data_IF_636709463904
#
_entry.id   IF_636709463904
#
_cell.length_a   1.000
_cell.length_b   1.000
_cell.length_c   1.000
_cell.angle_alpha   90.00
_cell.angle_beta   90.00
_cell.angle_gamma   90.00
#
_symmetry.space_group_name_H-M   'P 1'
#
loop_
_entity.id
_entity.type
_entity.pdbx_description
1 polymer ?
#
# COMPACT_ATOMS: atom_id res chain seq x y z
N UNK A 1 12.44 -16.68 1.03
CA UNK A 1 13.92 -16.62 1.78
C UNK A 1 13.91 -14.89 2.04
N UNK A 2 13.10 -13.80 1.68
CA UNK A 2 13.36 -12.46 2.03
C UNK A 2 12.67 -12.53 4.14
N UNK A 3 11.89 -13.29 4.36
CA UNK A 3 11.55 -12.86 5.71
C UNK A 3 12.78 -13.52 6.50
N UNK A 4 13.35 -14.74 5.90
CA UNK A 4 14.98 -15.07 6.52
C UNK A 4 15.61 -14.20 6.81
N UNK A 5 16.18 -12.94 5.77
CA UNK A 5 17.09 -12.07 5.94
C UNK A 5 16.69 -10.54 6.61
N UNK A 6 15.56 -10.64 6.57
CA UNK A 6 14.89 -9.36 7.42
C UNK A 6 14.66 -9.66 8.44
N UNK A 7 14.47 -10.86 8.83
CA UNK A 7 14.22 -11.22 10.46
C UNK A 7 15.32 -11.00 11.42
N UNK A 8 16.20 -11.16 10.73
CA UNK A 8 17.78 -11.61 11.36
C UNK A 8 18.17 -9.80 11.91
N UNK A 9 17.88 -8.91 10.65
CA UNK A 9 18.36 -7.76 10.59
C UNK A 9 17.30 -6.74 11.26
N UNK A 10 16.00 -7.05 11.51
CA UNK A 10 14.86 -6.32 12.18
C UNK A 10 15.70 -6.86 13.89
N UNK A 11 16.19 -7.95 14.10
CA UNK A 11 16.10 -8.63 15.57
C UNK A 11 17.23 -8.03 15.87
N UNK A 12 18.79 -8.25 14.88
CA UNK A 12 20.11 -7.35 14.90
C UNK A 12 19.75 -5.79 15.43
N UNK A 13 18.85 -4.84 14.84
CA UNK A 13 18.38 -3.57 15.20
C UNK A 13 17.24 -3.36 16.07
N UNK A 14 16.27 -4.17 16.46
CA UNK A 14 15.76 -4.16 17.36
C UNK A 14 16.90 -4.54 19.10
N UNK A 15 18.23 -5.78 18.77
CA UNK A 15 19.13 -5.43 19.84
C UNK A 15 19.84 -4.97 20.37
N UNK A 16 20.48 -4.07 18.64
CA UNK A 16 21.60 -2.63 18.86
C UNK A 16 20.61 -1.64 19.84
N UNK A 17 19.37 -1.44 19.47
CA UNK A 17 18.26 -0.12 20.37
C UNK A 17 18.40 -0.56 21.42
N UNK A 18 17.37 -1.93 21.78
CA UNK A 18 17.68 -2.33 23.62
C UNK A 18 18.96 -2.32 24.28
N UNK A 19 20.06 -2.12 23.68
CA UNK A 19 21.68 -2.08 24.04
C UNK A 19 22.17 -1.05 24.42
N UNK A 20 21.28 0.32 23.15
CA UNK A 20 22.07 1.94 22.85
C UNK A 20 22.08 2.36 24.76
N UNK A 21 22.36 3.39 24.72
CA UNK A 21 22.28 4.04 25.59
C UNK A 21 21.75 5.42 25.57
N UNK A 22 21.90 5.55 24.08
CA UNK A 22 20.60 6.36 23.81
C UNK A 22 19.83 5.94 22.24
N UNK A 23 19.22 4.73 22.70
CA UNK A 23 17.96 4.74 21.84
C UNK A 23 17.10 5.02 21.06
N UNK A 24 16.83 6.50 22.13
CA UNK A 24 15.89 7.35 21.56
C UNK A 24 16.58 7.96 20.40
N UNK A 25 17.60 8.92 20.18
CA UNK A 25 18.12 9.52 18.70
C UNK A 25 17.96 8.10 17.96
N UNK A 26 19.14 6.67 18.21
CA UNK A 26 19.27 5.50 17.29
C UNK A 26 17.86 5.28 16.72
N UNK A 27 16.81 5.34 17.27
CA UNK A 27 15.64 5.14 16.85
C UNK A 27 15.23 6.08 16.09
N UNK A 28 15.28 6.92 16.27
CA UNK A 28 14.72 8.52 14.99
C UNK A 28 15.51 8.28 13.91
N UNK A 29 16.75 8.00 14.12
CA UNK A 29 18.17 8.06 12.64
C UNK A 29 17.63 6.74 12.12
N UNK A 30 17.28 6.04 12.90
CA UNK A 30 16.73 4.25 11.96
C UNK A 30 15.93 4.93 11.01
N UNK A 31 14.75 5.68 11.44
CA UNK A 31 13.25 5.23 11.22
C UNK A 31 13.28 6.55 10.27
N UNK A 32 14.16 7.83 10.19
CA UNK A 32 14.36 8.64 8.85
C UNK A 32 15.08 7.99 8.18
N UNK A 33 16.61 7.25 8.37
CA UNK A 33 16.87 6.57 7.17
C UNK A 33 16.51 5.23 6.27
N UNK A 34 15.29 4.10 6.88
CA UNK A 34 14.75 4.03 6.10
C UNK A 34 13.82 4.67 5.38
N UNK A 35 13.37 5.59 5.68
CA UNK A 35 12.15 6.71 4.87
C UNK A 35 12.83 6.69 3.99
N UNK A 36 14.57 7.59 3.96
CA UNK A 36 15.05 8.06 3.02
C UNK A 36 15.69 7.12 1.78
N UNK A 37 15.90 5.50 2.38
CA UNK A 37 15.89 4.54 1.05
C UNK A 37 15.00 4.34 0.37
N UNK A 38 13.64 5.46 1.11
CA UNK A 38 12.64 4.91 -0.17
C UNK A 38 12.41 6.81 -0.66
N UNK A 39 13.39 7.60 -0.87
CA UNK A 39 13.37 8.15 -1.10
C UNK A 39 12.34 9.97 -0.54
N UNK A 40 12.28 9.41 0.30
CA UNK A 40 11.49 10.20 1.31
C UNK A 40 12.32 10.83 1.87
N UNK A 41 12.34 12.22 2.50
CA UNK A 41 12.32 12.62 3.69
C UNK A 41 11.66 12.40 4.70
N UNK A 42 12.27 12.27 5.89
CA UNK A 42 10.97 12.34 6.94
C UNK A 42 12.10 12.79 8.05
N UNK A 43 11.36 13.50 9.36
CA UNK A 43 11.99 14.06 10.42
C UNK A 43 10.91 13.13 11.36
N UNK A 44 11.60 12.31 12.15
CA UNK A 44 10.59 11.95 13.91
C UNK A 44 10.65 13.38 14.47
N UNK A 45 9.09 13.91 14.69
CA UNK A 45 8.99 15.01 15.76
C UNK A 45 8.69 14.62 16.78
N UNK A 46 8.60 13.49 17.24
CA UNK A 46 8.00 13.21 18.37
C UNK A 46 8.29 11.51 18.89
N UNK A 47 8.34 11.17 19.79
CA UNK A 47 8.87 9.63 20.16
C UNK A 47 8.40 9.34 21.64
N UNK A 48 7.26 9.12 21.75
CA UNK A 48 6.44 8.72 23.26
C UNK A 48 6.65 7.31 23.06
N UNK A 49 6.33 6.61 24.27
CA UNK A 49 6.41 4.99 25.14
C UNK A 49 5.21 5.02 25.61
N UNK A 50 3.62 4.30 25.37
CA UNK A 50 2.83 4.15 26.14
C UNK A 50 2.57 2.94 26.14
N UNK A 51 2.91 2.56 27.56
CA UNK A 51 2.85 1.24 27.95
C UNK A 51 3.76 -0.26 27.27
N UNK A 52 3.45 -0.60 26.04
CA UNK A 52 4.00 -1.46 25.48
C UNK A 52 4.14 -1.06 23.77
N UNK A 53 4.28 -0.08 23.60
CA UNK A 53 3.91 0.67 22.43
C UNK A 53 5.16 1.95 22.46
N UNK A 54 5.42 2.20 21.24
CA UNK A 54 6.34 3.42 20.61
C UNK A 54 5.61 3.83 19.76
N UNK A 55 5.10 5.58 20.02
CA UNK A 55 4.68 6.04 19.07
C UNK A 55 5.56 7.10 18.80
N UNK A 56 5.01 6.95 17.20
CA UNK A 56 6.45 7.98 16.56
C UNK A 56 5.38 8.92 15.28
N UNK A 57 5.40 10.43 16.23
CA UNK A 57 4.97 11.20 14.65
C UNK A 57 6.06 11.94 13.98
N UNK A 58 5.76 12.00 12.52
CA UNK A 58 6.10 11.84 11.52
C UNK A 58 6.14 13.47 10.59
N UNK A 59 7.15 13.74 10.33
CA UNK A 59 7.62 14.72 9.61
C UNK A 59 7.66 14.63 8.11
N UNK A 60 7.02 14.51 6.69
CA UNK A 60 7.06 13.99 6.18
C UNK A 60 7.47 14.97 4.93
N UNK A 61 8.63 15.42 3.82
CA UNK A 61 8.97 16.16 2.71
C UNK A 61 8.52 15.61 1.87
N UNK A 62 8.68 16.64 0.36
CA UNK A 62 8.10 16.01 -0.99
C UNK A 62 9.46 15.14 -1.24
N UNK A 63 8.53 13.98 -1.65
CA UNK A 63 9.67 12.79 -1.93
C UNK A 63 10.51 13.53 -3.89
N UNK A 64 11.40 12.76 -3.68
CA UNK A 64 12.44 13.63 -4.93
C UNK A 64 11.78 13.23 -6.17
N UNK A 65 11.08 12.23 -6.36
CA UNK A 65 10.40 11.51 -7.68
C UNK A 65 9.35 11.96 -7.89
N UNK A 66 8.61 13.16 -6.96
CA UNK A 66 7.58 13.29 -7.03
C UNK A 66 6.74 14.85 -7.46
N UNK A 67 5.91 15.10 -8.27
CA UNK A 67 6.19 16.44 -9.19
C UNK A 67 5.36 17.43 -8.06
N UNK A 68 6.09 18.75 -7.62
CA UNK A 68 5.29 19.82 -7.45
C UNK A 68 4.05 20.39 -7.01
N UNK A 69 3.45 19.91 -8.08
CA UNK A 69 2.01 20.39 -8.65
C UNK A 69 1.08 19.41 -7.76
N UNK A 70 1.35 18.35 -8.11
CA UNK A 70 0.45 17.05 -7.48
C UNK A 70 1.13 17.19 -5.57
N UNK A 71 2.10 17.06 -5.10
CA UNK A 71 2.31 17.78 -3.48
C UNK A 71 2.05 18.93 -3.05
N UNK A 72 1.80 19.92 -4.03
CA UNK A 72 0.65 21.04 -3.27
C UNK A 72 -0.64 20.86 -3.45
N UNK A 73 -0.90 20.17 -4.18
CA UNK A 73 -2.75 19.65 -4.37
C UNK A 73 -2.58 18.26 -3.03
N UNK A 74 -1.42 17.41 -3.06
CA UNK A 74 -2.49 17.05 -1.41
C UNK A 74 -1.87 17.47 -0.23
N UNK A 75 -0.60 18.60 -0.15
CA UNK A 75 -0.62 20.12 0.90
C UNK A 75 -2.24 20.48 1.23
N UNK A 76 -2.67 20.97 0.01
CA UNK A 76 -3.50 22.17 -0.19
C UNK A 76 -4.97 21.00 0.51
N UNK A 77 -5.15 19.88 0.18
CA UNK A 77 -6.09 18.75 0.54
C UNK A 77 -6.25 18.62 1.66
N UNK A 78 -4.92 18.46 2.25
CA UNK A 78 -4.80 17.78 3.77
C UNK A 78 -5.05 19.07 4.77
N UNK A 79 -4.57 20.03 4.57
CA UNK A 79 -4.96 21.67 4.84
C UNK A 79 -6.33 22.09 4.73
N UNK A 80 -7.55 21.81 4.22
CA UNK A 80 -8.86 22.24 3.76
C UNK A 80 -9.47 20.88 4.28
N UNK A 81 -9.06 19.71 4.60
CA UNK A 81 -9.60 18.84 5.03
C UNK A 81 -9.84 19.14 6.68
N UNK A 82 -11.16 19.11 6.99
CA UNK A 82 -11.49 18.80 8.41
C UNK A 82 -11.26 17.70 9.11
N UNK A 83 -10.40 17.62 10.28
CA UNK A 83 -9.80 16.85 10.82
C UNK A 83 -10.37 16.21 11.89
N UNK A 84 -12.03 16.43 11.63
CA UNK A 84 -13.25 15.80 12.38
C UNK A 84 -14.22 14.95 11.54
N UNK A 85 -13.82 15.08 9.87
CA UNK A 85 -14.45 13.94 9.24
C UNK A 85 -13.08 12.80 9.95
N UNK A 86 -14.07 11.54 10.30
CA UNK A 86 -13.41 10.28 10.32
C UNK A 86 -13.21 9.93 9.24
N UNK A 87 -11.63 9.21 8.96
CA UNK A 87 -11.09 8.58 8.18
C UNK A 87 -12.52 8.11 7.12
N UNK A 88 -13.41 8.54 6.23
CA UNK A 88 -14.13 7.77 5.38
C UNK A 88 -13.17 7.10 4.47
N UNK A 89 -12.52 5.68 5.50
CA UNK A 89 -11.63 4.85 4.96
C UNK A 89 -13.29 4.28 4.36
N UNK A 90 -13.11 4.10 3.13
CA UNK A 90 -14.61 3.13 2.57
C UNK A 90 -13.64 1.93 2.71
N UNK A 91 -14.10 1.37 3.66
CA UNK A 91 -13.95 0.26 4.40
C UNK A 91 -14.54 -0.86 3.28
N UNK A 92 -13.96 -1.77 2.90
CA UNK A 92 -14.36 -2.64 1.62
C UNK A 92 -16.26 -3.31 1.92
N UNK A 93 -16.52 -2.66 3.35
CA UNK A 93 -18.02 -3.06 4.06
C UNK A 93 -19.06 -1.77 3.62
N UNK A 94 -18.52 -0.52 3.75
CA UNK A 94 -19.15 0.30 3.64
C UNK A 94 -19.21 0.63 2.03
N UNK A 95 -18.61 0.18 0.66
CA UNK A 95 -18.18 0.16 -0.51
C UNK A 95 -20.35 -0.68 -0.64
N UNK A 96 -20.53 0.62 -2.01
CA UNK A 96 -21.70 -0.36 -2.54
C UNK A 96 -21.06 -2.35 -3.26
N UNK A 97 -22.17 -3.21 -3.37
CA UNK A 97 -22.25 -4.20 -4.64
C UNK A 97 -21.58 -4.08 -5.72
N UNK A 98 -21.67 -3.30 -6.26
CA UNK A 98 -20.94 -2.63 -7.60
C UNK A 98 -19.34 -2.62 -7.30
N UNK A 99 -19.14 -1.41 -6.46
CA UNK A 99 -17.77 -1.24 -6.07
C UNK A 99 -16.65 -2.14 -5.59
N UNK A 100 -17.53 -3.06 -4.11
CA UNK A 100 -17.07 -4.53 -4.14
C UNK A 100 -16.48 -5.26 -4.93
N UNK A 101 -17.28 -5.27 -6.08
CA UNK A 101 -17.34 -6.52 -7.27
C UNK A 101 -15.83 -5.75 -8.35
N UNK A 102 -16.18 -4.55 -8.41
CA UNK A 102 -15.21 -3.62 -8.88
C UNK A 102 -13.78 -3.75 -8.58
N UNK A 103 -13.72 -3.44 -7.26
CA UNK A 103 -12.48 -3.36 -6.43
C UNK A 103 -11.79 -5.14 -6.54
N UNK A 104 -12.56 -5.91 -6.05
CA UNK A 104 -12.40 -7.42 -6.15
C UNK A 104 -11.66 -8.13 -7.75
N UNK A 105 -11.98 -7.48 -8.84
CA UNK A 105 -11.75 -7.51 -10.24
C UNK A 105 -10.21 -6.98 -10.39
N UNK A 106 -10.42 -5.80 -10.13
CA UNK A 106 -9.12 -5.12 -10.22
C UNK A 106 -8.26 -5.77 -9.15
N UNK A 107 -8.36 -6.19 -8.43
CA UNK A 107 -6.97 -6.85 -7.44
C UNK A 107 -6.84 -8.71 -7.82
N UNK A 108 -8.26 -9.23 -8.26
CA UNK A 108 -7.71 -10.62 -8.93
C UNK A 108 -6.55 -10.45 -10.19
N UNK A 109 -7.38 -9.74 -11.14
CA UNK A 109 -6.27 -9.39 -11.77
C UNK A 109 -4.75 -8.96 -11.66
N UNK A 110 -5.01 -7.85 -10.89
CA UNK A 110 -3.73 -7.92 -10.26
C UNK A 110 -2.93 -8.93 -9.17
N UNK A 111 -3.10 -10.20 -8.88
CA UNK A 111 -2.78 -11.11 -8.78
C UNK A 111 -2.78 -12.15 -9.80
N UNK A 112 -3.25 -12.19 -10.87
CA UNK A 112 -3.29 -13.20 -12.31
C UNK A 112 -1.61 -12.23 -13.11
N UNK A 113 -1.73 -11.08 -13.16
CA UNK A 113 0.07 -10.82 -13.78
C UNK A 113 0.81 -10.73 -12.88
N UNK A 114 0.51 -11.18 -11.61
CA UNK A 114 1.99 -11.18 -10.58
C UNK A 114 2.79 -12.66 -10.42
N UNK A 115 1.50 -13.56 -11.38
CA UNK A 115 1.97 -14.78 -11.63
C UNK A 115 1.58 -15.49 -12.96
N UNK A 116 1.82 -14.70 -13.70
CA UNK A 116 2.05 -14.60 -15.44
C UNK A 116 2.28 -15.94 -16.53
N UNK A 117 3.18 -16.50 -15.79
CA UNK A 117 3.51 -18.05 -16.44
C UNK A 117 2.73 -19.31 -15.44
N UNK A 118 2.19 -19.15 -14.40
CA UNK A 118 1.82 -20.07 -13.48
C UNK A 118 0.28 -20.31 -12.83
N UNK A 119 -0.89 -20.90 -13.04
CA UNK A 119 -2.05 -20.78 -12.40
C UNK A 119 -2.07 -20.13 -11.43
N UNK A 120 -2.57 -19.39 -10.76
CA UNK A 120 -2.41 -18.43 -9.58
C UNK A 120 -2.83 -19.96 -8.45
N UNK A 121 -1.32 -20.40 -7.51
CA UNK A 121 -1.58 -21.30 -6.11
C UNK A 121 -2.60 -20.53 -4.92
N UNK A 122 -3.71 -20.33 -5.31
CA UNK A 122 -4.59 -19.49 -4.24
C UNK A 122 -4.15 -20.24 -3.12
N UNK A 123 -3.60 -21.68 -2.49
CA UNK A 123 -3.50 -21.91 -1.12
C UNK A 123 -2.22 -20.70 -0.39
N UNK A 124 -1.30 -21.09 -1.17
CA UNK A 124 0.26 -20.46 -1.31
C UNK A 124 -0.45 -18.59 -1.02
N UNK A 125 -1.64 -17.89 -1.74
CA UNK A 125 -1.35 -17.24 -1.68
C UNK A 125 -2.30 -16.21 -0.89
N UNK A 126 -3.19 -16.59 -0.05
CA UNK A 126 -4.28 -16.43 0.94
C UNK A 126 -3.66 -16.16 2.18
N UNK A 127 -2.25 -16.54 2.60
CA UNK A 127 -1.75 -15.91 3.62
C UNK A 127 -0.80 -14.88 3.20
N UNK A 128 -0.58 -14.53 2.23
CA UNK A 128 0.19 -13.31 2.06
C UNK A 128 -0.96 -11.90 2.05
N UNK A 129 -1.95 -12.26 1.42
CA UNK A 129 -3.30 -11.00 1.86
C UNK A 129 -3.42 -11.18 3.05
N UNK A 130 -3.66 -12.05 3.37
CA UNK A 130 -4.00 -11.59 5.29
C UNK A 130 -2.53 -11.07 5.92
N UNK A 131 -1.53 -11.20 5.39
CA UNK A 131 -0.50 -10.45 6.08
C UNK A 131 -0.50 -9.12 5.69
N UNK A 132 -1.28 -8.83 4.31
CA UNK A 132 -1.63 -7.09 3.91
C UNK A 132 -3.11 -6.99 4.77
N UNK A 133 -3.42 -7.86 5.55
CA UNK A 133 -4.39 -6.85 6.39
C UNK A 133 -5.56 -7.09 5.22
N UNK A 134 -5.92 -7.80 4.52
CA UNK A 134 -7.17 -7.84 3.86
C UNK A 134 -8.23 -8.72 4.45
N UNK A 135 -9.73 -8.17 4.34
CA UNK A 135 -10.54 -8.84 4.83
C UNK A 135 -11.04 -10.18 4.25
N UNK A 136 -11.50 -10.88 5.17
CA UNK A 136 -12.21 -12.18 4.32
C UNK A 136 -13.00 -12.04 3.96
N UNK A 137 -13.88 -11.07 3.29
CA UNK A 137 -15.07 -10.91 2.89
C UNK A 137 -14.03 -10.88 1.22
N UNK A 138 -13.15 -9.51 1.11
CA UNK A 138 -12.50 -9.25 0.32
C UNK A 138 -11.78 -10.37 -0.42
N UNK A 139 -10.89 -11.08 0.48
CA UNK A 139 -10.12 -12.42 -0.20
C UNK A 139 -11.03 -13.48 -0.66
N UNK A 140 -12.11 -13.57 -0.53
CA UNK A 140 -13.43 -14.77 -0.89
C UNK A 140 -13.31 -14.31 -2.29
N UNK A 141 -14.06 -12.63 -2.32
CA UNK A 141 -14.36 -12.02 -3.10
C UNK A 141 -13.35 -11.79 -4.33
N UNK A 142 -11.75 -11.83 -4.17
CA UNK A 142 -10.57 -11.71 -5.28
C UNK A 142 -10.66 -13.56 -5.99
N UNK A 143 -11.19 -14.11 -5.10
CA UNK A 143 -11.31 -15.70 -5.60
C UNK A 143 -12.29 -15.86 -6.51
N UNK A 144 -13.06 -15.30 -6.72
CA UNK A 144 -14.58 -15.87 -7.57
C UNK A 144 -14.06 -15.14 -8.33
N UNK A 145 -13.50 -13.72 -8.53
CA UNK A 145 -13.34 -12.86 -9.90
C UNK A 145 -12.13 -13.36 -10.70
N UNK A 146 -11.29 -14.05 -9.60
CA UNK A 146 -10.34 -15.23 -10.45
C UNK A 146 -10.65 -16.07 -11.07
N UNK A 147 -12.17 -16.70 -11.32
CA UNK A 147 -12.21 -17.40 -11.83
C UNK A 147 -12.88 -16.97 -13.51
N UNK A 148 -13.12 -15.57 -13.87
CA UNK A 148 -13.63 -14.90 -14.08
C UNK A 148 -12.49 -13.80 -15.00
N UNK A 149 -12.60 -14.10 -16.40
CA UNK A 149 -11.70 -13.72 -17.27
C UNK A 149 -11.89 -12.15 -17.18
N UNK A 150 -10.76 -11.38 -17.12
CA UNK A 150 -10.67 -10.05 -17.41
C UNK A 150 -10.72 -9.28 -17.85
N UNK A 151 -10.58 -8.28 -18.73
CA UNK A 151 -9.83 -7.24 -19.43
C UNK A 151 -9.82 -6.27 -18.39
N UNK A 152 -8.48 -5.80 -18.78
CA UNK A 152 -8.08 -4.74 -18.14
C UNK A 152 -8.55 -3.39 -18.36
N UNK A 153 -8.95 -3.11 -19.64
CA UNK A 153 -9.72 -1.73 -19.94
C UNK A 153 -11.05 -2.33 -19.60
N UNK A 154 -11.87 -2.64 -19.46
CA UNK A 154 -13.45 -3.29 -19.38
C UNK A 154 -13.30 -3.00 -17.46
N UNK A 155 -11.81 -2.63 -16.85
CA UNK A 155 -12.34 -2.69 -15.51
C UNK A 155 -11.56 -1.07 -14.95
N UNK A 156 -10.80 -0.46 -16.08
CA UNK A 156 -10.48 0.99 -15.75
C UNK A 156 -11.61 1.74 -16.15
N UNK A 157 -12.79 1.40 -17.29
CA UNK A 157 -13.44 2.10 -17.31
C UNK A 157 -14.30 2.73 -16.77
N UNK A 158 -14.82 4.03 -16.02
CA UNK A 158 -15.35 4.64 -15.51
C UNK A 158 -15.48 4.35 -13.57
N UNK A 159 -13.74 4.36 -13.62
CA UNK A 159 -13.13 4.06 -12.07
C UNK A 159 -13.49 5.46 -11.79
N UNK A 160 -13.40 5.06 -10.20
CA UNK A 160 -14.38 5.90 -9.48
C UNK A 160 -12.70 6.36 -8.82
N UNK A 161 -12.59 7.39 -8.23
CA UNK A 161 -10.95 8.12 -8.19
C UNK A 161 -10.75 7.68 -6.46
N UNK A 162 -11.77 7.32 -5.75
CA UNK A 162 -11.97 7.19 -4.60
C UNK A 162 -11.36 5.20 -4.32
N UNK A 163 -12.14 4.37 -5.26
CA UNK A 163 -12.08 3.08 -5.73
C UNK A 163 -10.61 2.53 -5.84
N UNK A 164 -10.13 3.21 -6.94
CA UNK A 164 -8.90 3.47 -7.89
C UNK A 164 -7.90 4.06 -6.50
N UNK A 165 -7.72 4.91 -5.57
CA UNK A 165 -6.85 4.87 -4.85
C UNK A 165 -6.91 3.85 -3.96
N UNK A 166 -8.10 2.95 -3.47
CA UNK A 166 -7.78 1.86 -3.00
C UNK A 166 -7.30 1.01 -3.50
N UNK A 167 -7.72 0.79 -4.38
CA UNK A 167 -7.34 -0.32 -5.59
C UNK A 167 -5.74 -0.41 -5.67
N UNK A 168 -5.33 0.64 -6.11
CA UNK A 168 -3.80 1.18 -5.99
C UNK A 168 -3.22 0.43 -5.05
N UNK A 169 -3.07 1.16 -4.01
CA UNK A 169 -2.55 1.02 -2.27
C UNK A 169 -2.45 -0.63 -2.57
N UNK A 170 -4.00 -1.13 -2.74
CA UNK A 170 -3.86 -2.95 -2.42
C UNK A 170 -3.12 -3.70 -3.33
N UNK A 171 -3.17 -3.06 -4.67
CA UNK A 171 -2.38 -3.50 -5.90
C UNK A 171 -0.63 -3.30 -6.13
N UNK A 172 -0.23 -2.20 -5.31
CA UNK A 172 1.12 -2.31 -5.18
C UNK A 172 1.57 -2.96 -4.42
N UNK A 173 0.82 -2.94 -2.99
CA UNK A 173 1.30 -4.02 -1.80
C UNK A 173 1.50 -5.54 -2.43
N UNK A 174 -0.06 -6.10 -3.86
CA UNK A 174 0.29 -7.53 -3.94
C UNK A 174 1.47 -7.47 -5.06
N UNK A 175 2.01 -6.48 -6.16
CA UNK A 175 3.37 -6.19 -7.06
C UNK A 175 4.01 -6.73 -6.25
N UNK A 176 4.23 -6.05 -4.85
CA UNK A 176 5.57 -5.66 -3.73
C UNK A 176 5.56 -7.20 -3.65
N UNK A 177 4.72 -8.33 -3.24
CA UNK A 177 4.98 -9.83 -2.44
C UNK A 177 6.51 -10.50 -2.75
N UNK A 178 6.41 -10.44 -4.21
CA UNK A 178 7.86 -11.32 -4.57
C UNK A 178 9.29 -10.32 -4.67
N UNK A 179 8.84 -8.38 -4.24
CA UNK A 179 9.71 -7.49 -4.20
C UNK A 179 10.33 -7.45 -5.61
N UNK A 180 10.14 -7.69 -6.65
CA UNK A 180 9.87 -7.40 -8.06
C UNK A 180 9.27 -7.28 -9.01
N UNK A 181 8.49 -5.86 -9.55
CA UNK A 181 7.43 -5.47 -9.94
C UNK A 181 8.53 -6.35 -11.57
N UNK A 182 7.57 -7.00 -11.96
CA UNK A 182 7.30 -7.63 -13.59
C UNK A 182 6.62 -6.53 -14.67
N UNK A 183 6.97 -6.31 -16.00
CA UNK A 183 6.19 -5.93 -16.79
C UNK A 183 4.86 -5.63 -16.64
N UNK A 184 4.29 -7.00 -16.78
CA UNK A 184 2.83 -7.23 -16.85
C UNK A 184 2.10 -6.12 -15.61
N UNK A 185 2.67 -6.38 -14.51
CA UNK A 185 2.41 -5.64 -13.44
C UNK A 185 2.53 -3.94 -13.59
N UNK A 186 3.49 -3.82 -13.77
CA UNK A 186 3.69 -2.19 -14.07
C UNK A 186 2.83 -1.24 -15.31
N UNK A 187 3.11 -2.35 -16.22
CA UNK A 187 1.57 -1.92 -16.70
C UNK A 187 0.46 -1.84 -16.27
N UNK A 188 -0.27 -2.60 -15.68
CA UNK A 188 -1.41 -2.81 -15.02
C UNK A 188 -1.63 -1.56 -13.88
N UNK A 189 -0.49 -1.58 -13.09
CA UNK A 189 -0.38 -0.17 -11.95
C UNK A 189 -0.49 1.44 -13.43
N UNK A 190 0.49 1.18 -14.20
CA UNK A 190 0.33 2.45 -14.84
C UNK A 190 -0.87 2.82 -15.59
N UNK A 191 -1.65 1.44 -16.38
CA UNK A 191 -3.14 1.91 -16.37
C UNK A 191 -4.56 2.30 -15.14
N UNK A 192 -4.06 1.60 -14.17
CA UNK A 192 -4.20 2.09 -13.25
C UNK A 192 -4.20 3.33 -12.92
N UNK A 193 -3.04 4.01 -12.43
CA UNK A 193 -3.04 5.65 -12.45
C UNK A 193 -3.80 6.53 -13.56
N UNK A 194 -3.58 5.76 -15.12
CA UNK A 194 -3.83 6.81 -16.07
C UNK A 194 -5.32 6.78 -15.98
N UNK A 195 -6.05 5.89 -15.39
CA UNK A 195 -7.44 5.42 -14.94
C UNK A 195 -8.09 6.78 -14.27
N UNK A 196 -7.30 7.02 -13.24
CA UNK A 196 -7.73 8.19 -12.24
C UNK A 196 -7.06 9.48 -12.78
N UNK A 197 -6.18 9.90 -14.03
CA UNK A 197 -6.27 11.28 -14.55
C UNK A 197 -7.07 11.28 -15.32
N UNK A 198 -7.79 10.28 -16.01
CA UNK A 198 -8.68 11.06 -16.81
C UNK A 198 -10.05 10.99 -16.29
N UNK A 199 -10.33 10.89 -15.38
CA UNK A 199 -11.69 11.39 -14.43
C UNK A 199 -11.89 13.06 -14.07
N UNK A 200 -10.50 13.32 -13.90
CA UNK A 200 -10.15 14.95 -13.51
C UNK A 200 -10.59 15.83 -14.74
N UNK A 201 -10.75 15.02 -16.07
CA UNK A 201 -11.13 15.83 -17.15
C UNK A 201 -12.22 16.33 -17.46
#
# INVERSE_FOLDING_TARGET
MLPEIVRPLVRTQVRLLASATSTRQTLVQTIARWLGYLGVEAQVTQLETDANQIQVALRVGKPSTCDPRDWQKIIDNLSQGDSSQPLVDLTYEQMSEKQQTKLQRLLAYMVQVAQPEAEVDWDKFVPLLKNLEFNDQLIAGIRVALKVPQSLDLLTEELEPDIAAIALEKAVSIALLDRRVNPQEDQALTKFLDAMKVSEA
#
